data_IF_587097241286
#
_entry.id   IF_587097241286
#
_cell.length_a   1.000
_cell.length_b   1.000
_cell.length_c   1.000
_cell.angle_alpha   90.00
_cell.angle_beta   90.00
_cell.angle_gamma   90.00
#
_symmetry.space_group_name_H-M   'P 1'
#
loop_
_entity.id
_entity.type
_entity.pdbx_description
1 polymer ?
#
# COMPACT_ATOMS: atom_id res chain seq x y z
N UNK A 1 -29.98 -23.65 12.61
CA UNK A 1 -30.52 -22.92 14.00
C UNK A 1 -29.36 -21.69 13.67
N UNK A 2 -29.69 -20.63 12.42
CA UNK A 2 -28.46 -19.48 12.27
C UNK A 2 -27.98 -18.59 13.48
N UNK A 3 -27.13 -18.94 13.76
CA UNK A 3 -26.70 -17.74 14.68
C UNK A 3 -25.97 -16.13 13.92
N UNK A 4 -26.82 -15.48 14.41
CA UNK A 4 -26.88 -13.78 13.72
C UNK A 4 -25.94 -13.26 14.69
N UNK A 5 -24.80 -13.35 14.30
CA UNK A 5 -23.26 -12.44 15.02
C UNK A 5 -24.07 -11.16 14.80
N UNK A 6 -23.95 -10.92 16.25
CA UNK A 6 -24.09 -9.08 16.21
C UNK A 6 -23.74 -8.14 15.48
N UNK A 7 -24.62 -7.67 14.85
CA UNK A 7 -24.49 -6.58 14.24
C UNK A 7 -23.77 -5.30 15.60
N UNK A 8 -22.54 -4.80 15.10
CA UNK A 8 -22.40 -4.13 15.93
C UNK A 8 -22.89 -2.68 15.61
N UNK A 9 -23.65 -2.24 16.72
CA UNK A 9 -23.97 -0.72 16.39
C UNK A 9 -23.02 0.11 16.15
N UNK A 10 -22.89 0.96 14.81
CA UNK A 10 -21.96 1.52 14.65
C UNK A 10 -22.34 3.77 14.90
N UNK A 11 -21.20 3.71 16.00
CA UNK A 11 -21.47 5.31 16.96
C UNK A 11 -20.96 6.38 15.56
N UNK A 12 -22.64 6.61 15.19
CA UNK A 12 -22.44 7.30 13.51
C UNK A 12 -21.71 8.49 14.21
N UNK A 13 -21.58 9.35 14.70
CA UNK A 13 -20.78 10.42 15.17
C UNK A 13 -19.28 9.81 15.08
N UNK A 14 -18.79 8.59 15.52
CA UNK A 14 -16.99 7.92 14.96
C UNK A 14 -17.06 8.28 13.28
N UNK A 15 -18.31 7.60 12.91
CA UNK A 15 -18.08 7.53 11.25
C UNK A 15 -18.05 9.09 10.40
N UNK A 16 -18.82 9.76 10.92
CA UNK A 16 -18.61 11.16 10.53
C UNK A 16 -17.24 12.11 10.79
N UNK A 17 -16.89 11.64 12.45
CA UNK A 17 -15.31 12.15 12.37
C UNK A 17 -14.36 11.97 11.35
N UNK A 18 -14.15 9.82 10.60
CA UNK A 18 -12.88 9.58 10.28
C UNK A 18 -13.94 9.64 9.09
N UNK A 19 -14.91 10.09 7.97
CA UNK A 19 -15.45 10.76 6.99
C UNK A 19 -14.54 12.54 6.86
N UNK A 20 -14.75 13.42 7.85
CA UNK A 20 -14.05 14.28 7.86
C UNK A 20 -12.76 13.94 7.71
N UNK A 21 -12.00 13.16 8.68
CA UNK A 21 -10.26 13.13 8.35
C UNK A 21 -9.96 12.52 6.82
N UNK A 22 -10.80 11.73 6.95
CA UNK A 22 -10.17 10.89 5.12
C UNK A 22 -10.60 12.52 3.80
N UNK A 23 -11.49 13.28 4.20
CA UNK A 23 -11.72 14.25 3.39
C UNK A 23 -10.85 15.37 3.38
N UNK A 24 -10.12 15.69 4.35
CA UNK A 24 -9.51 16.28 4.43
C UNK A 24 -7.87 15.71 4.40
N UNK A 25 -7.52 14.45 4.49
CA UNK A 25 -6.20 13.49 3.87
C UNK A 25 -5.96 13.65 2.26
N UNK A 26 -7.31 14.18 1.50
CA UNK A 26 -7.15 14.17 -0.24
C UNK A 26 -6.75 15.38 -0.36
N UNK A 27 -7.50 15.97 0.30
CA UNK A 27 -7.02 17.78 0.02
C UNK A 27 -6.18 18.23 0.78
N UNK A 28 -5.03 18.95 0.73
CA UNK A 28 -4.62 19.74 1.93
C UNK A 28 -4.89 20.92 2.80
N UNK A 29 -6.00 21.38 2.15
CA UNK A 29 -6.94 22.33 2.99
C UNK A 29 -7.81 22.68 2.11
N UNK A 30 -9.26 22.60 3.13
CA UNK A 30 -10.62 22.78 2.39
C UNK A 30 -11.37 23.21 3.38
N UNK A 31 -12.19 24.17 2.66
CA UNK A 31 -13.16 25.31 3.42
C UNK A 31 -14.51 24.05 4.11
N UNK A 32 -15.26 24.65 5.17
CA UNK A 32 -16.20 24.23 5.82
C UNK A 32 -17.38 23.39 4.97
N UNK A 33 -17.73 24.19 3.75
CA UNK A 33 -19.40 23.96 3.02
C UNK A 33 -18.72 22.68 2.37
N UNK A 34 -17.34 22.71 1.87
CA UNK A 34 -16.98 21.40 0.63
C UNK A 34 -16.25 20.33 1.66
N UNK A 35 -16.19 20.46 2.97
CA UNK A 35 -15.70 19.46 3.62
C UNK A 35 -17.58 18.95 4.37
N UNK A 36 -18.51 19.85 4.61
CA UNK A 36 -19.46 19.07 4.95
C UNK A 36 -19.91 18.25 3.74
N UNK A 37 -20.12 18.80 2.58
CA UNK A 37 -20.27 17.65 0.98
C UNK A 37 -19.46 16.55 1.56
N UNK A 38 -18.42 16.72 1.06
CA UNK A 38 -17.39 14.77 1.30
C UNK A 38 -17.99 14.39 2.18
N UNK A 39 -17.93 14.37 3.63
CA UNK A 39 -18.28 13.79 4.81
C UNK A 39 -19.45 13.50 4.67
N UNK A 40 -20.51 14.01 3.89
CA UNK A 40 -22.05 13.87 4.04
C UNK A 40 -22.53 13.99 4.96
N UNK A 41 -22.65 15.39 5.21
CA UNK A 41 -23.43 15.82 6.78
C UNK A 41 -23.65 16.92 6.51
N UNK A 42 -24.41 17.47 7.82
CA UNK A 42 -25.17 19.16 7.08
C UNK A 42 -23.93 19.84 7.56
N UNK A 43 -23.65 20.86 7.44
CA UNK A 43 -22.74 22.67 7.52
C UNK A 43 -22.53 22.91 9.65
N UNK A 44 -23.78 22.30 10.06
CA UNK A 44 -23.52 22.98 11.28
C UNK A 44 -23.10 21.31 12.04
N UNK A 45 -23.45 20.31 11.65
CA UNK A 45 -22.40 18.85 12.50
C UNK A 45 -20.93 19.09 12.09
N UNK A 46 -20.40 19.18 10.72
CA UNK A 46 -19.28 19.49 9.85
C UNK A 46 -18.45 20.46 10.90
N UNK A 47 -19.45 21.35 11.32
CA UNK A 47 -18.37 22.58 11.56
C UNK A 47 -18.11 21.96 13.18
N UNK A 48 -18.98 21.26 14.10
CA UNK A 48 -19.40 21.00 15.24
C UNK A 48 -17.50 19.62 15.71
N UNK A 49 -18.21 18.92 14.52
CA UNK A 49 -16.76 17.99 14.62
C UNK A 49 -15.57 18.64 14.38
N UNK A 50 -15.40 19.16 13.45
CA UNK A 50 -13.83 20.06 12.66
C UNK A 50 -13.55 21.01 14.18
N UNK A 51 -14.70 21.98 14.91
CA UNK A 51 -13.85 22.25 15.84
C UNK A 51 -13.52 21.26 17.25
N UNK A 52 -14.03 20.10 17.59
CA UNK A 52 -13.37 19.81 18.08
C UNK A 52 -12.21 19.16 18.28
N UNK A 53 -12.31 18.81 16.80
CA UNK A 53 -10.93 17.85 16.44
C UNK A 53 -9.77 18.95 16.66
N UNK A 54 -10.39 20.27 15.64
CA UNK A 54 -9.39 21.70 16.38
C UNK A 54 -8.70 21.89 18.01
N UNK A 55 -10.03 21.71 18.70
CA UNK A 55 -9.36 21.42 19.88
C UNK A 55 -8.81 20.42 20.76
N UNK A 56 -8.79 19.25 20.25
CA UNK A 56 -7.84 17.55 20.40
C UNK A 56 -6.52 17.69 19.43
N UNK A 57 -6.22 19.09 18.64
CA UNK A 57 -5.23 19.41 17.84
C UNK A 57 -5.17 18.43 16.50
N UNK A 58 -5.98 17.42 15.97
CA UNK A 58 -5.84 16.88 14.99
C UNK A 58 -5.86 17.60 13.65
N UNK A 59 -6.77 18.48 14.01
CA UNK A 59 -7.32 19.49 12.94
C UNK A 59 -6.81 21.23 13.00
N UNK A 60 -6.11 21.57 12.31
CA UNK A 60 -5.91 23.41 12.01
C UNK A 60 -6.93 24.04 11.47
N UNK A 61 -7.43 25.19 11.13
CA UNK A 61 -7.53 26.12 10.42
C UNK A 61 -6.56 27.53 10.19
N UNK A 62 -6.68 27.58 8.95
CA UNK A 62 -6.21 28.66 8.45
C UNK A 62 -6.40 30.22 8.76
N UNK A 63 -5.72 30.56 9.46
CA UNK A 63 -6.53 32.20 10.16
C UNK A 63 -6.64 33.30 9.14
N UNK A 64 -5.97 32.98 7.83
CA UNK A 64 -6.10 33.69 6.40
C UNK A 64 -7.68 33.29 5.43
N UNK A 65 -6.92 32.06 5.22
CA UNK A 65 -8.02 31.35 3.96
C UNK A 65 -9.52 30.60 4.83
N UNK A 66 -9.55 30.84 6.09
CA UNK A 66 -10.51 29.77 6.94
C UNK A 66 -10.57 28.10 6.75
N UNK A 67 -9.75 27.92 6.19
CA UNK A 67 -10.11 26.22 5.59
C UNK A 67 -9.25 25.67 6.38
N UNK A 68 -9.35 24.72 6.81
CA UNK A 68 -9.13 23.42 7.89
C UNK A 68 -8.08 22.30 6.75
N UNK A 69 -7.03 22.19 7.85
CA UNK A 69 -6.01 20.49 7.90
C UNK A 69 -5.80 19.76 8.37
N UNK A 70 -5.53 18.58 8.07
CA UNK A 70 -4.71 17.95 9.04
C UNK A 70 -3.21 18.10 9.94
N UNK A 71 -3.40 17.84 10.94
CA UNK A 71 -2.30 18.39 11.79
C UNK A 71 -1.01 17.15 12.07
N UNK A 72 0.38 17.11 12.55
CA UNK A 72 1.32 16.30 12.11
C UNK A 72 0.84 15.01 13.32
N UNK A 73 -0.60 15.57 13.98
CA UNK A 73 -0.68 15.08 14.78
C UNK A 73 -0.87 13.19 14.87
N UNK A 74 -1.31 13.03 13.74
CA UNK A 74 -2.00 11.86 13.00
C UNK A 74 -0.96 11.09 12.53
N UNK A 75 0.07 11.82 11.90
CA UNK A 75 1.60 11.48 11.50
C UNK A 75 2.27 10.85 12.56
N UNK A 76 2.40 11.39 13.64
CA UNK A 76 2.75 11.01 15.23
C UNK A 76 2.23 9.91 15.38
N UNK A 77 0.76 9.12 15.56
CA UNK A 77 0.41 8.48 15.72
C UNK A 77 0.71 6.99 14.90
N UNK A 78 0.50 7.47 13.47
CA UNK A 78 1.13 6.26 12.78
C UNK A 78 2.01 6.02 12.93
N UNK A 79 2.82 6.82 13.22
CA UNK A 79 4.26 6.77 13.27
C UNK A 79 4.77 5.79 14.22
N UNK A 80 4.36 5.69 15.56
CA UNK A 80 4.40 5.31 16.51
C UNK A 80 3.94 3.50 16.49
N UNK A 81 2.66 3.56 15.72
CA UNK A 81 2.17 2.08 15.30
C UNK A 81 3.07 1.38 14.42
N UNK A 82 3.84 2.19 13.56
CA UNK A 82 5.25 1.32 12.65
C UNK A 82 6.44 1.19 13.27
N UNK A 83 6.63 1.97 14.90
CA UNK A 83 7.50 1.67 15.90
C UNK A 83 8.20 -0.21 15.76
N UNK A 84 7.18 -0.86 16.24
CA UNK A 84 7.35 -2.15 15.98
C UNK A 84 8.36 -2.94 14.54
N UNK A 85 8.28 -1.84 13.85
CA UNK A 85 8.56 -2.08 12.63
C UNK A 85 9.82 -1.42 11.81
N UNK A 86 10.29 -0.93 13.38
CA UNK A 86 11.88 0.34 13.09
C UNK A 86 12.55 -0.73 12.03
N UNK A 87 12.97 -2.00 12.35
CA UNK A 87 14.14 -2.71 11.91
C UNK A 87 13.71 -3.04 10.42
N UNK A 88 12.74 -3.30 10.17
CA UNK A 88 12.28 -2.90 8.76
C UNK A 88 12.27 -2.21 8.10
N UNK A 89 11.67 -1.21 8.33
CA UNK A 89 11.72 0.39 7.89
C UNK A 89 13.45 0.80 7.61
N UNK A 90 14.42 0.61 8.38
CA UNK A 90 15.88 0.62 8.58
C UNK A 90 16.64 -0.23 7.43
N UNK A 91 16.08 -1.48 6.95
CA UNK A 91 16.67 -2.59 6.41
C UNK A 91 16.17 -2.39 5.23
N UNK A 92 14.59 -2.03 5.02
CA UNK A 92 14.36 -2.12 3.37
C UNK A 92 14.69 0.12 2.70
N UNK A 93 14.63 0.63 3.37
CA UNK A 93 15.07 1.83 3.26
C UNK A 93 16.84 1.76 2.43
N UNK A 94 17.87 0.72 2.92
CA UNK A 94 18.69 0.54 2.64
C UNK A 94 18.92 -0.51 1.31
N UNK A 95 18.04 -1.02 0.71
CA UNK A 95 17.73 -1.91 0.11
C UNK A 95 17.06 -1.48 -1.08
N UNK A 96 15.88 0.04 -0.82
CA UNK A 96 15.78 0.26 -1.38
C UNK A 96 16.31 1.64 -2.48
N UNK A 97 17.24 2.32 -1.81
CA UNK A 97 18.33 3.05 -1.95
C UNK A 97 19.25 2.43 -2.94
N UNK A 98 19.57 1.44 -2.73
CA UNK A 98 20.19 0.60 -3.77
C UNK A 98 19.32 0.79 -4.83
N UNK A 99 18.54 0.04 -5.01
CA UNK A 99 17.52 -0.40 -6.64
C UNK A 99 17.98 1.28 -7.09
N UNK A 100 17.06 2.44 -6.02
CA UNK A 100 16.81 3.80 -7.02
C UNK A 100 18.02 3.97 -7.75
N UNK A 101 18.99 3.49 -6.98
CA UNK A 101 20.40 4.53 -7.40
C UNK A 101 20.83 3.70 -9.19
N UNK A 102 20.55 2.02 -9.06
CA UNK A 102 20.54 1.41 -10.19
C UNK A 102 20.11 1.50 -11.19
N UNK A 103 18.38 2.23 -10.93
CA UNK A 103 17.07 2.09 -11.76
C UNK A 103 16.90 3.52 -12.47
N UNK A 104 17.47 4.21 -11.64
CA UNK A 104 16.58 5.71 -11.59
C UNK A 104 15.28 5.61 -11.33
N UNK A 105 14.40 4.45 -11.51
CA UNK A 105 12.87 4.46 -11.16
C UNK A 105 12.55 4.67 -10.26
N UNK A 106 11.03 4.56 -10.14
CA UNK A 106 10.10 4.43 -8.35
C UNK A 106 10.13 3.18 -7.99
N UNK A 107 10.60 3.23 -6.41
CA UNK A 107 11.09 2.15 -5.67
C UNK A 107 9.70 2.29 -4.58
N UNK A 108 9.11 1.26 -4.35
CA UNK A 108 7.92 1.55 -2.94
C UNK A 108 8.56 -0.06 -2.37
N UNK A 109 8.17 0.52 -0.84
CA UNK A 109 7.50 -0.60 0.14
C UNK A 109 6.34 -0.69 0.49
N UNK A 110 5.26 -1.94 0.28
CA UNK A 110 4.42 -2.11 0.70
C UNK A 110 4.34 -3.26 1.87
N UNK A 111 3.23 -3.66 2.81
CA UNK A 111 3.10 -4.23 4.23
C UNK A 111 1.37 -4.70 3.83
N UNK A 112 1.27 -6.18 3.57
CA UNK A 112 -0.17 -6.35 3.69
C UNK A 112 -1.01 -6.21 4.64
N UNK A 113 -2.19 -5.34 4.68
CA UNK A 113 -3.26 -5.39 5.46
C UNK A 113 -4.07 -6.44 5.48
N UNK A 114 -4.17 -7.51 5.83
CA UNK A 114 -5.12 -8.54 6.71
C UNK A 114 -6.60 -8.39 6.28
N UNK A 115 -6.81 -7.57 7.05
CA UNK A 115 -8.10 -6.76 7.52
C UNK A 115 -8.80 -6.45 6.54
N UNK A 116 -8.03 -5.82 5.19
CA UNK A 116 -9.01 -5.44 4.29
C UNK A 116 -8.23 -5.85 2.86
N UNK A 117 -7.38 -6.99 2.92
CA UNK A 117 -6.86 -7.46 2.11
C UNK A 117 -6.16 -7.02 0.70
N UNK A 118 -5.69 -5.69 1.53
CA UNK A 118 -4.80 -4.42 0.45
C UNK A 118 -3.26 -4.62 0.91
N UNK A 119 -2.46 -4.04 -0.05
CA UNK A 119 -1.11 -3.51 0.00
C UNK A 119 -1.30 -2.21 0.45
N UNK A 120 -0.74 -1.92 1.13
CA UNK A 120 -0.42 -0.70 1.94
C UNK A 120 1.53 0.11 1.62
N UNK A 121 1.07 0.93 0.81
CA UNK A 121 2.25 2.01 0.61
C UNK A 121 3.13 2.38 1.60
N UNK A 122 4.32 1.69 2.52
CA UNK A 122 4.95 2.44 3.79
C UNK A 122 5.68 3.23 3.68
N UNK A 123 6.79 3.24 2.59
CA UNK A 123 7.82 3.57 2.15
C UNK A 123 8.23 3.80 0.92
N UNK A 124 8.99 4.62 0.01
CA UNK A 124 8.97 4.95 -1.53
C UNK A 124 10.25 5.74 -1.91
N UNK A 125 10.76 5.58 -2.88
CA UNK A 125 12.02 6.29 -3.70
C UNK A 125 11.33 7.20 -4.74
N UNK A 126 11.57 7.99 -4.78
CA UNK A 126 10.40 8.76 -6.29
C UNK A 126 11.66 8.57 -7.56
N UNK A 127 10.95 8.36 -8.46
CA UNK A 127 11.75 8.18 -9.47
C UNK A 127 12.77 9.44 -9.96
N UNK A 128 13.55 9.43 -10.69
CA UNK A 128 15.18 10.47 -11.45
C UNK A 128 14.22 11.18 -12.11
N UNK A 129 13.41 10.15 -13.34
CA UNK A 129 12.62 10.89 -14.58
C UNK A 129 11.66 11.76 -13.92
N UNK A 130 11.89 12.65 -15.02
CA UNK A 130 10.27 13.67 -15.16
C UNK A 130 9.00 13.36 -15.20
N UNK A 131 8.97 11.64 -16.18
CA UNK A 131 7.68 10.99 -15.78
C UNK A 131 7.72 9.94 -15.29
N UNK A 132 6.99 9.78 -14.02
CA UNK A 132 7.26 8.64 -13.30
C UNK A 132 5.91 8.37 -13.26
N UNK A 133 5.42 6.95 -12.04
CA UNK A 133 4.58 6.55 -11.76
C UNK A 133 4.47 6.91 -10.06
N UNK A 134 3.53 7.39 -9.77
CA UNK A 134 2.74 8.18 -9.05
C UNK A 134 2.27 7.25 -7.97
N UNK A 135 3.25 7.18 -6.45
CA UNK A 135 2.75 6.31 -5.77
C UNK A 135 2.66 7.34 -4.63
N UNK A 136 1.69 7.60 -3.65
CA UNK A 136 1.33 8.23 -2.31
C UNK A 136 1.92 7.37 -0.89
N UNK A 137 2.31 7.40 0.13
CA UNK A 137 2.46 6.70 1.28
C UNK A 137 1.06 6.89 2.22
N UNK A 138 0.41 5.69 2.23
CA UNK A 138 -0.55 5.12 2.82
C UNK A 138 -1.52 4.56 1.87
N UNK A 139 -1.16 4.61 0.19
CA UNK A 139 -1.84 4.18 -0.67
C UNK A 139 -2.67 2.66 -0.54
N UNK A 140 -3.46 2.79 -0.96
CA UNK A 140 -4.05 1.02 -0.41
C UNK A 140 -4.62 0.51 -2.05
N UNK A 141 -3.82 -0.14 -2.00
CA UNK A 141 -3.68 -1.00 -3.45
C UNK A 141 -4.28 -2.60 -3.60
N UNK A 142 -5.16 -3.27 -4.38
CA UNK A 142 -5.69 -4.82 -4.65
C UNK A 142 -4.07 -5.59 -4.71
N UNK A 143 -4.08 -6.89 -3.83
CA UNK A 143 -3.49 -7.89 -3.75
C UNK A 143 -3.42 -8.59 -4.95
N UNK A 144 -4.23 -8.66 -5.82
CA UNK A 144 -3.91 -9.42 -6.95
C UNK A 144 -3.70 -9.02 -8.58
N UNK A 145 -3.52 -7.55 -8.61
CA UNK A 145 -3.60 -6.58 -9.65
C UNK A 145 -1.69 -5.91 -9.42
N UNK A 146 -1.44 -6.04 -8.35
CA UNK A 146 -0.47 -5.42 -8.17
C UNK A 146 0.74 -6.44 -7.81
N UNK A 147 2.12 -6.05 -8.56
CA UNK A 147 3.62 -6.59 -8.13
C UNK A 147 3.74 -6.73 -6.55
N UNK A 148 3.28 -6.23 -5.97
CA UNK A 148 3.86 -5.89 -4.52
C UNK A 148 2.55 -6.74 -3.81
N UNK A 149 1.39 -6.97 -4.20
CA UNK A 149 0.27 -7.82 -3.94
C UNK A 149 0.87 -9.24 -4.01
N UNK A 150 1.11 -9.26 -5.00
CA UNK A 150 1.65 -10.84 -5.24
C UNK A 150 2.78 -11.38 -4.85
N UNK A 151 3.59 -11.00 -4.38
CA UNK A 151 5.03 -10.93 -4.16
C UNK A 151 4.55 -11.14 -2.25
N UNK A 152 3.76 -10.71 -1.69
CA UNK A 152 3.26 -10.62 -0.48
C UNK A 152 2.32 -11.85 -0.27
N UNK A 153 1.77 -12.67 -0.98
CA UNK A 153 1.02 -13.77 -1.45
C UNK A 153 1.56 -14.67 -1.69
N UNK A 154 2.48 -15.07 -2.93
CA UNK A 154 3.24 -16.00 -3.29
C UNK A 154 3.65 -16.94 -2.08
N UNK A 155 4.23 -16.79 -0.88
CA UNK A 155 4.92 -17.98 -0.20
C UNK A 155 3.86 -18.02 1.02
N UNK A 156 2.32 -17.54 0.75
CA UNK A 156 1.63 -18.32 2.11
C UNK A 156 1.11 -19.88 1.93
N UNK A 157 0.75 -20.46 2.77
CA UNK A 157 -0.13 -22.08 2.43
C UNK A 157 -0.58 -22.09 1.19
N UNK A 158 -1.12 -23.06 0.57
CA UNK A 158 -2.25 -22.91 -0.97
C UNK A 158 -3.39 -22.94 -0.17
N UNK A 159 -4.00 -23.81 1.18
CA UNK A 159 -4.87 -23.55 1.27
C UNK A 159 -5.38 -22.35 1.93
N UNK A 160 -4.81 -21.40 2.82
CA UNK A 160 -4.67 -20.29 2.94
C UNK A 160 -5.07 -19.24 1.64
N UNK A 161 -3.99 -19.28 0.59
CA UNK A 161 -4.32 -18.78 -0.78
C UNK A 161 -5.78 -18.81 -1.46
N UNK A 162 -6.19 -20.04 -1.64
CA UNK A 162 -7.51 -20.14 -1.75
C UNK A 162 -8.56 -20.07 -0.74
N UNK A 163 -8.61 -19.83 0.22
CA UNK A 163 -9.54 -19.18 0.98
C UNK A 163 -9.48 -17.79 0.87
N UNK A 164 -8.29 -16.92 0.62
CA UNK A 164 -8.21 -15.44 0.61
C UNK A 164 -8.36 -15.02 -0.46
N UNK A 165 -8.33 -15.70 -1.73
CA UNK A 165 -8.76 -15.59 -3.31
C UNK A 165 -9.95 -15.60 -3.42
N UNK A 166 -10.62 -16.35 -2.68
CA UNK A 166 -12.31 -16.86 -2.46
C UNK A 166 -13.15 -15.22 -1.99
N UNK A 167 -12.32 -15.07 -1.07
CA UNK A 167 -13.01 -13.54 -0.41
C UNK A 167 -12.60 -12.51 -0.68
N UNK A 168 -11.81 -11.93 -2.23
CA UNK A 168 -11.22 -10.88 -2.64
C UNK A 168 -12.00 -10.24 -3.44
N UNK A 169 -12.21 -9.59 -3.73
CA UNK A 169 -13.00 -9.18 -5.01
C UNK A 169 -11.96 -8.67 -6.06
N UNK A 170 -11.80 -9.58 -7.12
CA UNK A 170 -10.90 -9.23 -8.42
C UNK A 170 -11.55 -8.90 -9.22
N UNK A 171 -11.49 -7.15 -9.18
CA UNK A 171 -12.20 -6.12 -9.71
C UNK A 171 -11.24 -5.83 -11.15
N UNK A 172 -11.81 -5.81 -11.93
CA UNK A 172 -10.58 -5.41 -13.27
C UNK A 172 -10.37 -3.93 -13.30
N UNK A 173 -9.07 -3.61 -13.18
CA UNK A 173 -8.85 -2.27 -13.40
C UNK A 173 -7.87 -1.93 -14.59
N UNK A 174 -7.42 -2.76 -15.02
CA UNK A 174 -6.30 -2.94 -16.31
C UNK A 174 -6.63 -3.44 -17.34
N UNK A 175 -6.49 -3.72 -18.63
CA UNK A 175 -6.63 -4.45 -19.71
C UNK A 175 -6.12 -5.90 -19.06
N UNK A 176 -4.95 -5.85 -18.50
CA UNK A 176 -4.67 -7.78 -18.65
C UNK A 176 -4.61 -7.73 -16.86
N UNK A 177 -5.43 -7.00 -16.03
CA UNK A 177 -6.01 -7.44 -14.90
C UNK A 177 -6.29 -8.80 -14.75
N UNK A 178 -5.95 -9.76 -13.85
CA UNK A 178 -6.27 -11.31 -13.35
C UNK A 178 -7.65 -10.99 -13.01
N UNK A 179 -8.87 -11.34 -13.08
CA UNK A 179 -10.48 -11.56 -12.63
C UNK A 179 -10.38 -13.11 -12.59
N UNK A 180 -9.93 -14.21 -12.40
CA UNK A 180 -9.85 -15.52 -12.16
C UNK A 180 -9.38 -15.97 -11.41
N UNK A 181 -9.81 -16.58 -10.38
CA UNK A 181 -9.18 -17.38 -9.14
C UNK A 181 -8.44 -18.48 -9.51
N UNK A 182 -7.92 -18.94 -10.59
CA UNK A 182 -7.08 -20.11 -11.05
C UNK A 182 -5.90 -19.34 -11.41
N UNK A 183 -6.12 -18.18 -12.49
CA UNK A 183 -5.28 -17.73 -13.44
C UNK A 183 -4.47 -16.77 -11.99
N UNK A 184 -4.80 -16.29 -11.15
CA UNK A 184 -4.12 -15.42 -10.57
C UNK A 184 -3.24 -16.61 -9.29
N UNK A 185 -3.99 -17.84 -9.10
CA UNK A 185 -3.14 -19.06 -8.30
C UNK A 185 -1.74 -19.28 -8.71
N UNK A 186 -1.88 -19.67 -10.40
CA UNK A 186 -1.01 -19.87 -11.19
C UNK A 186 0.01 -18.93 -11.18
N UNK A 187 -0.28 -17.90 -10.86
CA UNK A 187 0.59 -16.70 -10.71
C UNK A 187 1.51 -16.43 -9.99
N UNK A 188 0.28 -16.44 -8.85
CA UNK A 188 1.08 -17.02 -7.80
C UNK A 188 1.94 -18.11 -7.80
N UNK A 189 1.88 -18.99 -7.99
CA UNK A 189 2.78 -20.07 -7.94
C UNK A 189 3.77 -19.98 -8.62
N UNK A 190 4.03 -19.40 -9.76
CA UNK A 190 5.33 -19.37 -10.79
C UNK A 190 6.10 -18.04 -9.67
N UNK A 191 5.16 -17.52 -9.41
CA UNK A 191 6.18 -15.93 -8.01
C UNK A 191 6.58 -16.60 -7.54
N UNK A 192 6.44 -18.00 -6.80
CA UNK A 192 7.27 -18.64 -5.94
C UNK A 192 8.27 -19.36 -6.63
N UNK A 193 8.30 -19.73 -7.55
CA UNK A 193 9.12 -20.76 -8.07
C UNK A 193 10.16 -19.53 -8.69
N UNK A 194 10.04 -18.60 -9.06
CA UNK A 194 10.95 -17.93 -9.94
C UNK A 194 10.96 -16.80 -8.68
N UNK A 195 11.15 -16.24 -7.86
CA UNK A 195 11.43 -15.52 -6.43
C UNK A 195 11.25 -14.46 -6.84
N UNK A 196 10.62 -13.82 -7.93
CA UNK A 196 9.82 -12.50 -8.06
C UNK A 196 8.28 -12.58 -8.52
N UNK A 197 7.86 -11.68 -7.97
CA UNK A 197 6.41 -11.24 -8.81
C UNK A 197 6.46 -10.06 -10.06
N UNK A 198 5.63 -10.37 -10.87
CA UNK A 198 5.63 -9.21 -12.19
C UNK A 198 3.96 -8.61 -12.00
N UNK A 199 3.86 -7.64 -12.85
CA UNK A 199 2.86 -6.74 -13.25
C UNK A 199 2.75 -6.46 -14.51
N UNK A 200 2.26 -6.43 -15.49
CA UNK A 200 2.02 -5.60 -16.94
C UNK A 200 0.58 -5.13 -17.29
N UNK A 201 0.33 -3.74 -17.08
CA UNK A 201 -0.80 -3.48 -16.87
C UNK A 201 -2.18 -4.29 -16.20
N UNK A 202 -1.29 -4.60 -15.08
CA UNK A 202 -2.66 -5.09 -14.45
C UNK A 202 -3.76 -4.29 -13.52
N UNK A 203 -2.81 -3.38 -12.64
CA UNK A 203 -2.96 -2.13 -11.95
C UNK A 203 -3.76 -0.89 -12.68
N UNK A 204 -2.85 -0.68 -13.67
CA UNK A 204 -3.06 0.67 -14.71
C UNK A 204 -2.56 0.13 -15.25
N UNK A 205 -3.03 0.62 -17.05
CA UNK A 205 -2.52 0.98 -18.15
C UNK A 205 -1.61 1.55 -18.28
N UNK A 206 -0.33 1.14 -19.49
CA UNK A 206 0.98 1.62 -19.34
C UNK A 206 1.81 1.21 -18.09
N UNK A 207 1.85 0.93 -17.48
CA UNK A 207 2.41 0.41 -16.40
C UNK A 207 3.24 -0.84 -16.42
N UNK A 208 3.96 -1.15 -15.58
CA UNK A 208 4.90 -2.31 -15.24
C UNK A 208 5.71 -2.17 -13.93
N UNK A 209 5.20 -3.27 -13.27
CA UNK A 209 6.43 -3.65 -11.89
C UNK A 209 6.66 -4.87 -12.28
N UNK A 210 7.88 -4.66 -11.40
CA UNK A 210 8.38 -6.03 -10.76
C UNK A 210 8.18 -6.32 -8.77
N UNK A 211 8.25 -7.04 -8.96
CA UNK A 211 8.08 -6.96 -7.16
C UNK A 211 9.35 -7.94 -6.14
N UNK A 212 9.55 -8.14 -5.03
CA UNK A 212 10.20 -9.08 -3.93
C UNK A 212 9.90 -8.91 -2.72
N UNK A 213 9.32 -10.13 -1.99
CA UNK A 213 8.76 -10.00 -0.76
C UNK A 213 10.25 -9.84 -0.05
N UNK A 214 10.37 -9.62 1.18
CA UNK A 214 11.10 -9.87 2.55
C UNK A 214 10.54 -10.52 3.56
N UNK A 215 11.62 -11.26 4.21
CA UNK A 215 10.90 -12.19 4.91
C UNK A 215 11.34 -12.36 6.60
N UNK A 216 10.52 -12.90 7.01
CA UNK A 216 11.27 -12.23 8.77
C UNK A 216 12.01 -13.40 9.08
N UNK A 217 12.84 -14.24 10.21
CA UNK A 217 13.34 -15.16 10.75
C UNK A 217 12.33 -16.41 10.76
N UNK A 218 11.33 -16.53 10.52
CA UNK A 218 10.30 -17.75 10.64
C UNK A 218 9.74 -17.80 8.91
N UNK A 219 10.80 -17.24 7.70
CA UNK A 219 10.52 -17.46 6.44
C UNK A 219 8.89 -16.64 5.79
N UNK A 220 8.12 -15.65 6.73
CA UNK A 220 7.50 -15.34 6.47
C UNK A 220 7.47 -14.05 5.81
N UNK A 221 6.71 -13.83 4.38
CA UNK A 221 6.65 -12.26 3.80
C UNK A 221 6.24 -11.29 4.60
N UNK A 222 7.05 -10.34 5.36
CA UNK A 222 6.06 -9.39 6.04
C UNK A 222 6.26 -8.06 5.55
N UNK A 223 7.10 -7.94 3.98
CA UNK A 223 6.88 -7.00 3.13
C UNK A 223 7.74 -7.18 2.17
N UNK A 224 6.74 -6.44 0.85
CA UNK A 224 7.53 -6.55 -0.11
C UNK A 224 8.08 -5.02 -1.07
N UNK A 225 9.19 -4.82 -1.69
CA UNK A 225 9.43 -4.04 -2.54
C UNK A 225 9.59 -4.62 -4.04
N UNK A 226 9.24 -3.23 -4.52
CA UNK A 226 9.21 -3.19 -5.93
C UNK A 226 10.04 -1.70 -7.14
N UNK A 227 9.95 -2.28 -7.84
CA UNK A 227 10.07 -1.89 -9.06
C UNK A 227 9.67 -1.07 -10.11
N UNK A 228 8.78 0.44 -9.99
CA UNK A 228 7.97 1.24 -10.64
C UNK A 228 8.16 1.49 -12.25
N UNK A 229 7.93 1.12 -13.21
CA UNK A 229 8.33 1.57 -14.76
C UNK A 229 7.35 2.27 -15.34
N UNK A 230 7.18 3.03 -16.45
CA UNK A 230 5.81 3.54 -17.60
C UNK A 230 6.38 2.09 -18.16
N UNK A 231 5.73 1.73 -18.71
CA UNK A 231 5.79 0.24 -19.77
C UNK A 231 6.11 0.43 -21.03
N UNK A 232 6.75 2.00 -21.58
CA UNK A 232 7.34 2.84 -22.74
C UNK A 232 9.18 2.87 -22.73
N UNK A 233 9.32 2.87 -21.11
CA UNK A 233 10.91 2.88 -20.66
C UNK A 233 11.20 1.43 -20.00
N UNK A 234 10.83 0.60 -20.23
CA UNK A 234 10.94 -0.85 -19.49
C UNK A 234 11.40 -1.62 -20.66
N UNK A 235 12.90 -1.61 -20.42
CA UNK A 235 14.09 -2.72 -21.21
C UNK A 235 13.97 -3.85 -21.34
N UNK A 236 13.50 -4.74 -22.32
CA UNK A 236 12.94 -5.85 -21.80
C UNK A 236 14.36 -6.82 -22.21
N UNK A 237 15.54 -6.19 -22.61
CA UNK A 237 16.90 -6.94 -22.53
C UNK A 237 17.93 -6.45 -21.20
N UNK A 238 17.45 -5.72 -20.14
CA UNK A 238 17.65 -5.37 -18.87
C UNK A 238 16.78 -6.56 -17.94
N UNK A 239 15.75 -6.84 -18.37
CA UNK A 239 15.33 -7.36 -17.36
C UNK A 239 15.53 -8.67 -16.64
N UNK A 240 16.61 -9.49 -17.17
CA UNK A 240 17.87 -10.19 -16.14
C UNK A 240 18.36 -9.31 -15.24
N UNK A 241 18.68 -8.00 -15.34
CA UNK A 241 19.27 -7.30 -14.30
C UNK A 241 18.79 -6.56 -12.99
N UNK A 242 17.70 -6.25 -13.71
CA UNK A 242 16.48 -5.97 -12.61
C UNK A 242 15.84 -7.42 -11.70
N UNK A 243 15.50 -7.99 -12.51
CA UNK A 243 15.58 -9.38 -11.31
C UNK A 243 16.74 -9.77 -10.56
N UNK A 244 17.83 -9.96 -10.89
CA UNK A 244 18.87 -10.04 -10.16
C UNK A 244 18.98 -8.73 -9.13
N UNK A 245 18.97 -7.48 -9.42
CA UNK A 245 18.94 -6.37 -8.51
C UNK A 245 18.00 -6.73 -7.39
N UNK A 246 16.28 -7.11 -7.60
CA UNK A 246 15.25 -7.10 -6.83
C UNK A 246 16.03 -8.61 -6.27
N UNK A 247 16.16 -9.45 -6.40
CA UNK A 247 16.58 -10.84 -5.74
C UNK A 247 17.85 -10.31 -4.34
N UNK A 248 18.97 -9.95 -5.05
CA UNK A 248 19.69 -9.77 -4.31
C UNK A 248 19.21 -8.50 -2.99
N UNK A 249 18.30 -7.66 -3.33
CA UNK A 249 17.65 -7.21 -2.39
C UNK A 249 16.95 -7.30 -1.46
N UNK A 250 16.23 -8.29 -1.76
CA UNK A 250 15.42 -9.11 -0.86
C UNK A 250 16.41 -10.10 0.07
N UNK A 251 16.99 -10.70 -0.81
CA UNK A 251 18.31 -11.59 0.29
C UNK A 251 18.89 -10.94 1.48
N UNK A 252 19.59 -9.72 1.22
CA UNK A 252 19.88 -9.00 1.90
C UNK A 252 19.19 -8.22 3.13
N UNK A 253 17.71 -7.89 2.81
CA UNK A 253 16.96 -7.78 3.49
C UNK A 253 16.46 -8.21 4.41
N UNK A 254 16.18 -9.49 3.89
CA UNK A 254 15.72 -10.43 5.03
C UNK A 254 16.50 -11.53 5.65
N UNK A 255 18.12 -11.14 5.10
CA UNK A 255 18.68 -11.67 6.40
C UNK A 255 19.20 -11.01 7.14
N UNK A 256 18.93 -9.52 6.89
CA UNK A 256 19.05 -8.52 7.99
C UNK A 256 18.14 -8.62 9.11
N UNK A 257 17.09 -9.28 8.67
CA UNK A 257 15.44 -9.49 9.53
C UNK A 257 16.06 -11.06 10.12
N UNK A 258 17.30 -11.52 9.89
CA UNK A 258 16.86 -12.75 10.41
C UNK A 258 16.66 -14.06 9.84
N UNK A 259 16.37 -14.08 8.57
CA UNK A 259 15.99 -14.83 7.44
C UNK A 259 17.70 -15.93 7.15
N UNK A 260 17.44 -16.75 7.06
CA UNK A 260 18.55 -17.51 6.64
C UNK A 260 18.27 -18.77 5.81
N UNK A 261 17.63 -18.39 4.78
CA UNK A 261 17.00 -19.08 3.53
C UNK A 261 16.84 -20.61 3.92
N UNK A 262 15.41 -20.92 3.07
CA UNK A 262 14.91 -22.52 3.21
C UNK A 262 15.80 -22.97 2.11
#
# INVERSE_FOLDING_TARGET
MSEHAPKTENVAAALKVFAVMEALAEEKRMGLAELAQRAMTSKTTAHRLVQTMVELGYVEQDPETEKYGLTLKLFSMGARSLSEKADLMRVADQAMGVLSRATGEAINLGILDDRDQRVVYIHKYESAYGLSMKSTLGLRNPLHSTSLGKALLAWRDDDELKERIAKMELTKHAPNTMTDPDVLLEALRLTRERGFSEEVEESEAGVRCMAVPIFNYLGKPIAAMSISFPLFRFDEARKPDYVDLLLSASAKASAALGYQGS
#
